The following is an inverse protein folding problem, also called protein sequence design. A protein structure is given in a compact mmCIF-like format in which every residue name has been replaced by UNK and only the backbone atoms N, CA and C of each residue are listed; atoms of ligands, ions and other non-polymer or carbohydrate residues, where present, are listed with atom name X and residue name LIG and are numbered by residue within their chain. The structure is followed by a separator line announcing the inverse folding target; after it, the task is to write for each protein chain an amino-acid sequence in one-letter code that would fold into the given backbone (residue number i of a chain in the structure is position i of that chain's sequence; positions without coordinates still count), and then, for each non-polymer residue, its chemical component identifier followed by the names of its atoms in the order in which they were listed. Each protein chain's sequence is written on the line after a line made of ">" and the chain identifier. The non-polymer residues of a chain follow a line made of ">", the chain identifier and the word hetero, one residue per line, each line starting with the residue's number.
data_IF_492089702028
#
_entry.id   IF_492089702028
#
_cell.length_a   1.000
_cell.length_b   1.000
_cell.length_c   1.000
_cell.angle_alpha   90.00
_cell.angle_beta   90.00
_cell.angle_gamma   90.00
#
_symmetry.space_group_name_H-M   'P 1'
#
loop_
_entity.id
_entity.type
_entity.pdbx_description
1 polymer ?
#
# COMPACT_ATOMS: atom_id res chain seq x y z
N UNK A 1 1.91 4.96 -19.42
CA UNK A 1 2.37 6.41 -18.97
C UNK A 1 3.55 6.35 -18.02
N UNK A 2 4.91 6.34 -18.27
CA UNK A 2 6.33 6.36 -17.59
C UNK A 2 6.27 7.98 -17.04
N UNK A 3 5.85 7.93 -15.45
CA UNK A 3 5.81 9.03 -15.12
C UNK A 3 7.20 9.00 -14.85
N UNK A 4 8.30 9.61 -15.76
CA UNK A 4 9.63 10.11 -15.45
C UNK A 4 9.55 11.18 -14.45
N UNK A 5 8.46 11.76 -14.08
CA UNK A 5 8.56 13.31 -12.69
C UNK A 5 9.53 11.99 -11.39
N UNK A 6 10.30 12.81 -10.94
CA UNK A 6 11.22 12.17 -10.08
C UNK A 6 10.47 12.46 -8.20
N UNK A 7 10.84 11.31 -8.24
CA UNK A 7 9.62 10.76 -6.92
C UNK A 7 9.86 11.62 -5.53
N UNK A 8 9.13 12.23 -4.87
CA UNK A 8 9.33 12.86 -3.71
C UNK A 8 9.58 12.08 -2.71
N UNK A 9 10.95 12.54 -1.91
CA UNK A 9 11.18 11.75 -0.59
C UNK A 9 10.30 12.27 0.11
N UNK A 10 9.66 11.45 1.08
CA UNK A 10 8.95 12.26 2.22
C UNK A 10 9.21 11.07 3.96
N UNK A 11 10.05 11.57 4.80
CA UNK A 11 10.05 11.44 5.66
C UNK A 11 8.80 10.65 6.63
N UNK A 12 8.93 9.42 6.55
CA UNK A 12 7.52 8.63 7.50
C UNK A 12 7.95 7.94 8.31
N UNK A 13 7.05 8.11 9.34
CA UNK A 13 7.09 8.00 11.23
C UNK A 13 6.57 6.45 11.40
N UNK A 14 6.73 5.60 11.25
CA UNK A 14 6.34 4.36 11.58
C UNK A 14 6.26 3.24 12.67
N UNK A 15 5.31 3.01 13.21
CA UNK A 15 5.58 2.17 14.50
C UNK A 15 6.46 0.90 13.96
N UNK A 16 7.26 0.13 14.83
CA UNK A 16 8.05 -0.81 14.51
C UNK A 16 7.38 -1.97 13.86
N UNK A 17 6.04 -2.34 14.79
CA UNK A 17 5.44 -3.76 14.41
C UNK A 17 4.34 -3.14 12.96
N UNK A 18 4.13 -1.56 12.44
CA UNK A 18 3.42 -1.77 11.51
C UNK A 18 4.57 -2.10 10.20
N UNK A 19 6.22 -1.45 10.44
CA UNK A 19 6.93 -1.57 9.41
C UNK A 19 7.10 -3.34 9.25
N UNK A 20 7.04 -3.81 10.07
CA UNK A 20 7.37 -5.47 9.98
C UNK A 20 6.16 -5.80 9.37
N UNK A 21 5.20 -5.55 9.49
CA UNK A 21 4.13 -6.06 8.49
C UNK A 21 4.34 -5.83 7.17
N UNK A 22 4.60 -4.43 7.19
CA UNK A 22 4.56 -4.44 5.71
C UNK A 22 5.92 -5.01 4.79
N UNK A 23 6.82 -4.88 5.55
CA UNK A 23 8.09 -5.92 5.54
C UNK A 23 7.70 -7.16 4.68
N UNK A 24 7.37 -7.80 5.89
CA UNK A 24 6.55 -9.40 5.38
C UNK A 24 6.08 -9.72 4.25
N UNK A 25 4.77 -8.73 3.96
CA UNK A 25 4.19 -8.32 3.16
C UNK A 25 5.08 -8.48 1.85
N UNK A 26 5.76 -7.08 1.64
CA UNK A 26 6.53 -7.11 0.46
C UNK A 26 7.03 -8.02 0.15
N UNK A 27 7.89 -9.17 1.07
CA UNK A 27 8.33 -10.24 0.93
C UNK A 27 7.59 -11.18 -0.09
N UNK A 28 6.41 -11.77 0.62
CA UNK A 28 5.29 -12.52 -0.05
C UNK A 28 5.24 -12.04 -1.47
N UNK A 29 4.60 -10.83 -1.71
CA UNK A 29 4.66 -10.15 -2.66
C UNK A 29 5.87 -9.95 -3.69
N UNK A 30 6.98 -10.31 -3.47
CA UNK A 30 8.40 -10.24 -4.08
C UNK A 30 8.72 -8.62 -4.56
N UNK A 31 8.58 -8.10 -3.66
CA UNK A 31 8.52 -6.37 -3.57
C UNK A 31 9.14 -5.81 -2.79
N UNK A 32 10.04 -4.47 -3.17
CA UNK A 32 10.72 -4.03 -2.42
C UNK A 32 9.34 -3.12 -0.99
N UNK A 33 10.05 -3.01 -0.18
CA UNK A 33 9.82 -2.21 1.00
C UNK A 33 8.84 -0.90 0.85
N UNK A 34 9.53 -0.03 -0.06
CA UNK A 34 9.59 1.39 -1.11
C UNK A 34 8.36 1.03 -1.61
N UNK A 35 8.26 0.22 -2.31
CA UNK A 35 7.55 -0.32 -3.70
C UNK A 35 5.90 -0.60 -2.80
N UNK A 36 6.05 -1.37 -2.05
CA UNK A 36 4.51 -2.20 -1.44
C UNK A 36 3.94 -0.74 -0.36
N UNK A 37 4.79 -0.41 0.17
CA UNK A 37 4.08 1.37 0.46
C UNK A 37 3.49 2.56 -0.67
N UNK A 38 4.37 2.02 -1.49
CA UNK A 38 3.79 3.31 -2.37
C UNK A 38 2.51 2.45 -3.25
N UNK A 39 2.79 1.62 -3.61
CA UNK A 39 1.17 1.09 -3.92
C UNK A 39 0.34 1.08 -2.71
N UNK A 40 0.22 0.78 -1.72
CA UNK A 40 -0.44 1.05 -0.69
C UNK A 40 -0.94 2.34 -0.93
N UNK A 41 -0.46 3.15 -1.00
CA UNK A 41 -1.08 4.72 -0.64
C UNK A 41 -1.67 5.17 -2.33
N UNK A 42 -1.01 4.74 -3.25
CA UNK A 42 -1.42 4.51 -4.31
C UNK A 42 -3.08 4.25 -4.15
N UNK A 43 -3.10 2.72 -4.00
CA UNK A 43 -4.74 1.94 -3.46
C UNK A 43 -5.72 3.14 -2.55
N UNK A 44 -5.36 3.55 -1.71
CA UNK A 44 -5.59 4.04 -0.76
C UNK A 44 -6.27 5.97 -1.48
N UNK A 45 -5.61 6.32 -2.25
CA UNK A 45 -5.91 7.84 -2.98
C UNK A 45 -6.71 7.24 -4.19
N UNK A 46 -6.52 6.30 -4.71
CA UNK A 46 -7.41 6.05 -5.91
C UNK A 46 -9.03 5.69 -5.02
N UNK A 47 -8.94 4.87 -4.53
CA UNK A 47 -10.63 4.16 -3.89
C UNK A 47 -10.84 5.47 -3.22
N UNK A 48 -10.48 6.61 -2.50
CA UNK A 48 -10.81 8.01 -2.02
C UNK A 48 -11.61 8.28 -3.07
N UNK A 49 -10.79 8.46 -4.14
CA UNK A 49 -11.19 9.11 -5.56
C UNK A 49 -12.34 8.57 -5.87
N UNK A 50 -12.23 7.27 -5.93
CA UNK A 50 -13.67 6.62 -6.83
C UNK A 50 -15.02 6.68 -5.60
N UNK A 51 -15.08 6.61 -4.12
CA UNK A 51 -15.75 6.20 -3.29
C UNK A 51 -16.01 6.89 -2.31
N UNK A 52 -14.99 8.49 -2.26
CA UNK A 52 -14.99 9.54 -1.06
C UNK A 52 -15.11 9.08 -0.24
N UNK A 53 -14.95 7.84 0.35
CA UNK A 53 -14.63 6.94 1.59
C UNK A 53 -13.13 7.15 2.10
N UNK A 54 -12.54 7.01 3.35
CA UNK A 54 -11.04 7.43 3.44
C UNK A 54 -10.57 5.57 3.55
N UNK A 55 -11.13 4.24 3.61
CA UNK A 55 -11.19 3.00 3.64
C UNK A 55 -12.35 2.43 3.10
N UNK A 56 -11.46 1.59 1.99
CA UNK A 56 -12.24 0.36 1.38
C UNK A 56 -12.37 -0.48 2.43
N UNK A 57 -14.19 -0.93 2.08
CA UNK A 57 -15.10 -1.78 3.39
C UNK A 57 -14.51 -3.11 2.89
N UNK A 58 -13.50 -3.64 2.57
CA UNK A 58 -13.02 -4.34 1.84
C UNK A 58 -11.78 -4.65 1.93
N UNK A 59 -10.42 -3.54 3.05
CA UNK A 59 -9.18 -4.22 3.47
C UNK A 59 -9.28 -5.09 4.82
N UNK A 60 -10.32 -4.94 4.94
CA UNK A 60 -11.13 -6.08 6.61
C UNK A 60 -11.79 -7.17 5.94
N UNK A 61 -11.88 -7.43 4.97
CA UNK A 61 -11.94 -8.76 4.58
C UNK A 61 -11.10 -9.93 4.04
N UNK A 62 -11.12 -11.01 4.81
CA UNK A 62 -9.87 -11.99 4.73
C UNK A 62 -10.08 -12.16 2.84
N UNK A 63 -9.18 -12.21 1.89
CA UNK A 63 -8.62 -12.22 1.11
C UNK A 63 -9.38 -13.91 0.05
N UNK A 64 -10.36 -13.94 -0.47
CA UNK A 64 -11.19 -15.32 -1.01
C UNK A 64 -10.33 -15.93 -1.83
N UNK A 65 -9.55 -16.93 -0.98
CA UNK A 65 -8.65 -17.79 -1.90
C UNK A 65 -9.31 -19.07 -2.16
N UNK A 66 -10.04 -18.69 -3.69
CA UNK A 66 -10.34 -19.73 -4.12
C UNK A 66 -9.49 -21.05 -4.25
N UNK A 67 -9.54 -21.78 -3.51
CA UNK A 67 -8.45 -22.90 -3.26
C UNK A 67 -9.05 -24.20 -3.95
#
# INVERSE_FOLDING_TARGET
>A
MNDTQPKKQVPLRLSAKLYEAIASWAEDDFRSINGQIEYLLSECVRQRKKNGKYVSDEIDLPPELDI
#
